data_IF_135610782927
#
_entry.id   IF_135610782927
#
_cell.length_a   1.000
_cell.length_b   1.000
_cell.length_c   1.000
_cell.angle_alpha   90.00
_cell.angle_beta   90.00
_cell.angle_gamma   90.00
#
_symmetry.space_group_name_H-M   'P 1'
#
loop_
_entity.id
_entity.type
_entity.pdbx_description
1 polymer ?
#
# COMPACT_ATOMS: atom_id res chain seq x y z
N UNK A 1 -10.86 -9.05 2.09
CA UNK A 1 -11.50 -10.01 2.73
C UNK A 1 -12.54 -10.34 3.48
N UNK A 2 -11.88 -9.58 5.21
CA UNK A 2 -13.45 -10.03 6.21
C UNK A 2 -14.81 -9.25 5.06
N UNK A 3 -14.89 -8.45 4.72
CA UNK A 3 -16.21 -7.74 4.74
C UNK A 3 -16.80 -8.88 3.42
N UNK A 4 -16.38 -9.65 2.65
CA UNK A 4 -16.87 -11.14 1.93
C UNK A 4 -17.15 -12.22 2.55
N UNK A 5 -16.08 -12.60 3.86
CA UNK A 5 -16.37 -13.72 4.83
C UNK A 5 -17.78 -13.27 5.44
N UNK A 6 -17.97 -12.29 6.10
CA UNK A 6 -18.87 -12.12 7.14
C UNK A 6 -20.28 -11.39 6.22
N UNK A 7 -20.22 -11.69 4.61
CA UNK A 7 -21.35 -11.55 3.47
C UNK A 7 -21.46 -13.35 3.43
N UNK A 8 -20.92 -14.04 2.88
CA UNK A 8 -20.80 -14.64 2.82
C UNK A 8 -20.80 -16.46 3.91
N UNK A 9 -20.36 -15.99 4.79
CA UNK A 9 -20.43 -16.84 6.01
C UNK A 9 -20.78 -16.64 7.48
N UNK A 10 -21.38 -17.56 8.37
CA UNK A 10 -21.64 -17.43 9.64
C UNK A 10 -20.45 -16.74 10.54
N UNK A 11 -20.53 -15.55 11.36
CA UNK A 11 -19.48 -15.05 12.43
C UNK A 11 -18.59 -15.84 12.56
N UNK A 12 -19.18 -17.04 12.72
CA UNK A 12 -18.28 -18.06 14.15
C UNK A 12 -17.11 -18.80 12.84
N UNK A 13 -17.73 -19.37 11.73
CA UNK A 13 -17.20 -19.97 10.37
C UNK A 13 -16.07 -18.54 10.09
N UNK A 14 -16.61 -17.60 9.67
CA UNK A 14 -15.59 -16.33 9.49
C UNK A 14 -14.57 -16.39 10.39
N UNK A 15 -14.49 -15.97 11.45
CA UNK A 15 -14.15 -15.82 12.41
C UNK A 15 -13.05 -16.71 12.46
N UNK A 16 -13.36 -18.38 12.34
CA UNK A 16 -12.31 -19.32 12.39
C UNK A 16 -11.70 -19.21 11.18
N UNK A 17 -11.98 -19.27 10.12
CA UNK A 17 -11.22 -19.17 8.42
C UNK A 17 -10.42 -17.88 8.62
N UNK A 18 -10.61 -16.44 9.61
CA UNK A 18 -9.78 -15.80 9.48
C UNK A 18 -8.40 -16.09 10.07
N UNK A 19 -9.04 -16.87 11.38
CA UNK A 19 -7.88 -17.18 12.29
C UNK A 19 -6.92 -17.77 12.06
N UNK A 20 -7.61 -19.12 11.43
CA UNK A 20 -6.71 -20.31 11.03
C UNK A 20 -5.71 -20.48 10.17
N UNK A 21 -6.84 -19.74 9.00
CA UNK A 21 -6.06 -20.03 7.69
C UNK A 21 -5.41 -18.77 7.11
N UNK A 22 -6.15 -17.42 7.12
CA UNK A 22 -5.83 -16.54 6.53
C UNK A 22 -4.78 -16.00 7.62
N UNK A 23 -4.72 -15.75 8.84
CA UNK A 23 -3.72 -14.57 9.15
C UNK A 23 -2.37 -15.89 9.30
N UNK A 24 -2.46 -16.83 9.44
CA UNK A 24 -0.72 -17.82 8.97
C UNK A 24 -0.27 -17.44 8.05
N UNK A 25 -1.16 -17.49 6.65
CA UNK A 25 -0.66 -17.28 5.42
C UNK A 25 0.13 -15.54 5.17
N UNK A 26 -1.26 -14.88 6.09
CA UNK A 26 -0.35 -12.92 5.45
C UNK A 26 0.72 -12.54 6.73
N UNK A 27 1.16 -13.94 7.69
CA UNK A 27 2.49 -13.93 8.59
C UNK A 27 3.62 -14.07 7.75
N UNK A 28 3.32 -15.53 7.02
CA UNK A 28 4.18 -15.85 6.10
C UNK A 28 4.34 -14.67 4.85
N UNK A 29 3.75 -13.88 4.11
CA UNK A 29 3.69 -12.86 3.16
C UNK A 29 4.24 -11.51 4.29
N UNK A 30 3.84 -11.26 4.96
CA UNK A 30 4.28 -10.30 5.78
C UNK A 30 6.14 -10.21 6.16
N UNK A 31 6.29 -11.77 6.09
CA UNK A 31 7.87 -12.04 6.44
C UNK A 31 8.67 -11.80 5.28
N UNK A 32 7.79 -12.77 4.15
CA UNK A 32 8.74 -12.25 2.86
C UNK A 32 8.56 -10.91 2.38
N UNK A 33 7.81 -10.18 3.07
CA UNK A 33 7.64 -8.83 2.13
C UNK A 33 9.06 -8.35 3.05
N UNK A 34 9.15 -8.04 4.43
CA UNK A 34 10.64 -7.63 4.96
C UNK A 34 11.45 -7.86 4.62
N UNK A 35 11.55 -9.74 4.40
CA UNK A 35 13.16 -10.23 3.93
C UNK A 35 13.45 -9.52 2.38
N UNK A 36 12.22 -9.21 1.50
CA UNK A 36 12.29 -8.68 0.31
C UNK A 36 12.99 -6.78 0.48
N UNK A 37 12.51 -6.05 1.82
CA UNK A 37 12.47 -4.51 1.67
C UNK A 37 14.09 -4.76 2.41
N UNK A 38 14.67 -5.50 3.25
CA UNK A 38 16.04 -5.58 3.69
C UNK A 38 16.98 -6.45 2.34
N UNK A 39 16.53 -6.82 1.74
CA UNK A 39 17.13 -6.75 0.51
C UNK A 39 17.25 -6.08 -0.92
N UNK A 40 16.16 -5.01 -0.59
CA UNK A 40 15.96 -3.51 -1.61
C UNK A 40 17.14 -2.62 -0.85
N UNK A 41 16.95 -2.28 0.60
CA UNK A 41 18.07 -1.76 0.86
C UNK A 41 19.63 -2.13 1.73
N UNK A 42 19.83 -2.92 1.88
CA UNK A 42 21.55 -3.38 1.65
C UNK A 42 22.14 -2.87 0.44
N UNK A 43 21.52 -2.76 -0.71
CA UNK A 43 22.93 -2.00 -1.33
C UNK A 43 23.08 -0.66 -1.29
N UNK A 44 22.04 -0.27 -0.37
CA UNK A 44 22.28 1.39 -0.29
C UNK A 44 22.52 1.79 0.92
N UNK A 45 22.65 0.62 1.99
CA UNK A 45 23.37 0.93 3.56
C UNK A 45 24.97 0.56 3.46
N UNK A 46 25.06 -1.03 3.04
CA UNK A 46 26.23 -1.13 3.05
C UNK A 46 27.40 -1.69 1.75
N UNK A 47 27.13 -1.25 0.76
CA UNK A 47 27.43 -1.25 -0.73
C UNK A 47 28.19 0.24 -1.11
N UNK A 48 28.75 -0.16 -2.03
CA UNK A 48 29.45 1.29 -2.74
C UNK A 48 28.42 2.31 -3.43
N UNK A 49 28.33 3.69 -3.26
CA UNK A 49 27.63 4.09 -4.03
C UNK A 49 27.69 4.13 -5.65
N UNK A 50 27.16 3.01 -6.60
CA UNK A 50 27.58 2.53 -8.11
C UNK A 50 25.85 3.25 -8.83
N UNK A 51 26.22 3.97 -9.50
CA UNK A 51 24.88 4.08 -10.75
C UNK A 51 25.28 4.75 -11.89
N UNK A 52 24.56 3.71 -12.71
CA UNK A 52 24.47 4.95 -13.78
C UNK A 52 23.67 5.39 -15.20
N UNK A 53 22.99 5.84 -14.42
CA UNK A 53 21.60 6.60 -14.40
C UNK A 53 22.17 7.89 -14.58
N UNK A 54 21.48 8.46 -16.20
CA UNK A 54 21.86 9.91 -16.41
C UNK A 54 21.66 11.09 -15.81
N UNK A 55 20.56 10.64 -14.92
CA UNK A 55 20.13 11.24 -13.99
C UNK A 55 21.30 12.48 -12.90
N UNK A 56 22.20 11.37 -12.75
CA UNK A 56 22.99 11.92 -11.73
C UNK A 56 23.72 13.14 -12.12
N UNK A 57 24.48 12.82 -13.49
CA UNK A 57 24.94 13.64 -14.27
C UNK A 57 24.52 14.76 -14.25
N UNK A 58 22.91 14.89 -14.79
CA UNK A 58 22.31 16.10 -15.09
C UNK A 58 21.49 16.91 -13.50
N UNK A 59 21.62 15.60 -12.54
CA UNK A 59 21.84 16.49 -11.53
C UNK A 59 22.55 17.57 -10.78
N UNK A 60 24.01 17.07 -11.01
CA UNK A 60 24.97 17.57 -10.33
C UNK A 60 25.69 18.87 -11.33
N UNK A 61 24.79 18.70 -13.06
CA UNK A 61 25.50 19.96 -13.32
C UNK A 61 23.94 21.21 -13.08
N UNK A 62 23.09 20.73 -12.79
CA UNK A 62 21.77 21.65 -12.53
C UNK A 62 22.71 22.35 -11.14
N UNK A 63 23.03 21.32 -10.30
CA UNK A 63 23.30 22.04 -8.36
C UNK A 63 24.49 23.23 -9.16
N UNK A 64 25.57 22.84 -10.08
CA UNK A 64 26.49 23.50 -10.22
C UNK A 64 26.09 24.44 -11.15
N UNK A 65 25.33 24.61 -12.07
CA UNK A 65 24.97 26.12 -12.97
C UNK A 65 24.08 26.98 -11.83
N UNK A 66 22.99 26.21 -11.08
CA UNK A 66 22.67 27.52 -9.64
C UNK A 66 23.64 27.88 -8.81
N UNK A 67 25.04 27.20 -8.38
CA UNK A 67 25.32 27.84 -7.53
C UNK A 67 26.81 29.16 -8.39
N UNK A 68 27.11 28.58 -9.40
CA UNK A 68 27.69 29.25 -10.63
C UNK A 68 26.77 30.46 -10.91
N UNK A 69 25.27 30.60 -10.88
CA UNK A 69 24.67 31.65 -11.22
C UNK A 69 24.46 32.60 -9.64
N UNK A 70 24.07 31.91 -8.58
CA UNK A 70 24.05 32.59 -7.55
C UNK A 70 25.55 33.03 -7.34
N UNK A 71 26.56 33.15 -7.33
CA UNK A 71 27.96 33.80 -7.27
C UNK A 71 28.25 34.80 -8.47
N UNK A 72 27.49 34.65 -9.36
CA UNK A 72 27.73 35.53 -11.08
C UNK A 72 26.99 36.96 -10.52
N UNK A 73 25.26 36.11 -9.78
CA UNK A 73 24.56 37.50 -9.31
C UNK A 73 25.16 38.29 -8.06
N UNK A 74 25.33 37.46 -7.58
CA UNK A 74 26.52 38.65 -6.55
C UNK A 74 27.59 39.63 -6.74
N UNK A 75 28.47 38.66 -7.35
CA UNK A 75 29.45 39.89 -7.69
C UNK A 75 28.86 40.75 -8.72
N UNK A 76 27.69 40.51 -9.78
CA UNK A 76 27.25 41.42 -10.16
C UNK A 76 26.02 42.70 -9.35
N UNK A 77 26.03 42.11 -8.80
CA UNK A 77 24.90 42.71 -7.61
C UNK A 77 26.30 44.08 -6.80
N UNK A 78 27.02 43.11 -6.53
CA UNK A 78 27.94 43.69 -5.74
C UNK A 78 28.63 44.89 -6.40
N UNK A 79 29.24 44.98 -7.66
CA UNK A 79 29.95 45.71 -8.83
C UNK A 79 29.02 46.71 -8.83
N UNK A 80 27.50 46.37 -9.76
CA UNK A 80 27.08 47.99 -9.82
C UNK A 80 26.10 48.16 -8.32
N UNK A 81 26.19 47.73 -7.22
CA UNK A 81 25.88 48.29 -5.80
C UNK A 81 24.38 48.40 -6.10
N UNK A 82 24.10 47.04 -6.18
CA UNK A 82 22.14 47.27 -6.55
C UNK A 82 21.96 46.19 -5.88
N UNK A 83 20.77 45.64 -4.83
CA UNK A 83 20.00 44.59 -3.61
C UNK A 83 19.86 43.51 -4.74
N UNK A 84 19.21 44.32 -6.14
CA UNK A 84 18.75 43.32 -7.38
C UNK A 84 19.04 43.65 -8.65
N UNK A 85 19.20 42.66 -9.59
CA UNK A 85 19.36 42.61 -10.70
C UNK A 85 17.77 42.43 -11.51
N UNK A 86 17.48 43.90 -12.27
CA UNK A 86 16.29 44.31 -12.90
C UNK A 86 16.72 43.58 -14.44
N UNK A 87 15.37 43.13 -14.77
CA UNK A 87 14.99 42.66 -15.52
C UNK A 87 14.67 43.69 -16.63
N UNK A 88 14.46 45.07 -16.67
CA UNK A 88 14.32 46.24 -17.53
C UNK A 88 15.75 46.75 -18.01
N UNK A 89 15.95 47.48 -19.29
CA UNK A 89 16.32 48.30 -19.88
C UNK A 89 17.39 48.92 -18.98
N UNK A 90 18.27 49.19 -18.24
CA UNK A 90 19.29 50.11 -17.86
C UNK A 90 20.58 50.29 -18.02
N UNK A 91 21.26 51.45 -18.39
CA UNK A 91 22.06 52.21 -19.19
C UNK A 91 23.36 51.91 -18.21
N UNK A 92 24.34 51.17 -17.97
CA UNK A 92 25.52 51.38 -17.18
C UNK A 92 26.38 51.67 -18.00
N UNK A 93 27.27 53.21 -17.25
CA UNK A 93 28.94 52.81 -18.15
C UNK A 93 29.53 52.63 -17.19
N UNK A 94 30.49 51.37 -17.41
CA UNK A 94 31.37 50.93 -16.27
C UNK A 94 32.63 50.51 -16.93
N UNK A 95 33.58 49.88 -16.43
CA UNK A 95 35.00 49.51 -17.06
C UNK A 95 34.96 48.10 -17.21
N UNK A 96 34.75 47.86 -18.30
CA UNK A 96 34.50 46.37 -18.87
C UNK A 96 35.83 45.55 -18.08
N UNK A 97 37.36 45.62 -17.93
CA UNK A 97 38.28 44.96 -17.21
C UNK A 97 38.13 45.10 -16.01
N UNK A 98 37.43 46.16 -15.81
CA UNK A 98 37.49 45.57 -13.99
C UNK A 98 35.91 44.88 -13.52
N UNK A 99 35.10 44.89 -14.41
CA UNK A 99 34.23 43.80 -14.08
C UNK A 99 34.28 42.69 -14.37
N UNK A 100 35.13 42.27 -15.88
CA UNK A 100 35.92 40.93 -15.70
C UNK A 100 36.26 40.42 -14.65
N UNK A 101 37.85 41.14 -14.61
CA UNK A 101 38.57 41.08 -13.13
C UNK A 101 37.63 40.39 -11.87
N UNK A 102 36.29 41.05 -11.70
CA UNK A 102 35.79 41.19 -9.85
C UNK A 102 34.44 39.99 -10.91
N UNK A 103 34.60 39.21 -11.69
CA UNK A 103 34.08 38.00 -12.21
C UNK A 103 34.84 36.63 -12.08
N UNK A 104 35.70 36.95 -12.44
CA UNK A 104 36.70 36.09 -12.55
C UNK A 104 37.62 35.71 -10.92
N UNK A 105 37.42 36.89 -10.20
CA UNK A 105 38.04 36.45 -9.09
C UNK A 105 37.49 35.33 -7.73
N UNK A 106 36.23 34.77 -7.80
CA UNK A 106 35.74 34.13 -7.54
C UNK A 106 35.55 32.39 -8.24
N UNK A 107 36.82 32.49 -9.30
CA UNK A 107 37.32 30.91 -9.73
C UNK A 107 37.96 30.43 -8.32
N UNK A 108 37.48 29.14 -7.53
CA UNK A 108 37.69 28.73 -6.74
C UNK A 108 39.54 28.35 -7.10
N UNK A 109 40.48 28.93 -6.81
CA UNK A 109 42.00 28.82 -6.63
C UNK A 109 41.82 27.63 -5.68
N UNK A 110 41.35 27.08 -4.81
CA UNK A 110 41.20 26.25 -3.42
C UNK A 110 40.74 25.02 -4.03
N UNK A 111 41.60 24.28 -4.62
CA UNK A 111 40.83 22.70 -4.71
C UNK A 111 40.60 21.94 -4.17
N UNK A 112 40.72 22.34 -2.42
CA UNK A 112 40.19 21.35 -1.47
C UNK A 112 38.45 21.78 -1.80
N UNK A 113 38.56 23.07 -1.30
CA UNK A 113 37.18 23.52 -1.29
C UNK A 113 36.31 23.51 -2.43
N UNK A 114 36.83 23.33 -3.62
CA UNK A 114 36.02 22.73 -4.87
C UNK A 114 36.09 21.11 -4.60
N UNK A 115 37.11 20.56 -4.95
CA UNK A 115 36.79 18.77 -4.01
C UNK A 115 36.19 18.62 -3.50
N UNK A 116 35.97 18.77 -2.26
CA UNK A 116 34.48 18.53 -1.25
C UNK A 116 33.03 19.12 -1.88
N UNK A 117 32.93 20.55 -2.64
CA UNK A 117 31.53 20.88 -3.47
C UNK A 117 31.25 20.06 -3.81
N UNK A 118 32.16 19.51 -5.00
CA UNK A 118 31.97 18.33 -5.98
C UNK A 118 31.66 17.06 -5.39
N UNK A 119 32.14 16.61 -4.19
CA UNK A 119 31.81 15.39 -3.71
C UNK A 119 30.30 15.77 -3.07
N UNK A 120 29.88 16.68 -2.43
CA UNK A 120 28.50 17.14 -1.69
C UNK A 120 27.47 16.91 -3.17
N UNK A 121 27.95 17.77 -4.51
CA UNK A 121 26.69 17.32 -5.40
C UNK A 121 26.58 16.28 -5.49
N UNK A 122 27.86 15.25 -6.02
CA UNK A 122 27.64 13.67 -6.53
C UNK A 122 26.98 13.40 -5.37
N UNK A 123 27.02 13.16 -4.10
CA UNK A 123 26.29 12.03 -3.02
C UNK A 123 25.02 12.67 -2.71
N UNK A 124 24.71 14.69 -3.08
CA UNK A 124 23.00 15.07 -3.33
C UNK A 124 22.35 14.21 -4.35
N UNK A 125 23.21 13.89 -5.70
CA UNK A 125 22.50 13.61 -6.88
C UNK A 125 22.41 12.59 -6.96
N UNK A 126 23.30 11.52 -6.12
CA UNK A 126 23.52 10.22 -6.42
C UNK A 126 22.05 9.51 -5.39
N UNK A 127 22.22 10.17 -4.11
CA UNK A 127 21.05 10.23 -3.17
C UNK A 127 19.29 9.88 -3.67
N UNK A 128 19.52 10.88 -4.58
CA UNK A 128 18.02 11.95 -5.59
C UNK A 128 17.72 10.57 -6.49
N UNK A 129 19.00 9.69 -7.27
CA UNK A 129 18.92 8.54 -8.16
C UNK A 129 18.38 7.29 -6.73
N UNK A 130 19.16 7.24 -6.41
CA UNK A 130 18.85 5.92 -4.63
C UNK A 130 17.53 5.86 -4.44
N UNK A 131 17.23 7.03 -4.25
CA UNK A 131 15.69 7.23 -3.48
C UNK A 131 14.51 6.97 -4.36
N UNK A 132 14.93 7.08 -5.89
CA UNK A 132 13.60 7.18 -6.60
C UNK A 132 13.73 5.46 -7.17
N UNK A 133 14.88 5.17 -6.89
CA UNK A 133 14.93 3.50 -7.34
C UNK A 133 14.40 2.88 -5.99
N UNK A 134 14.61 2.97 -4.96
CA UNK A 134 14.46 2.46 -3.87
C UNK A 134 12.36 2.70 -3.72
N UNK A 135 12.15 4.11 -3.92
CA UNK A 135 10.49 3.89 -3.85
C UNK A 135 10.04 2.91 -5.21
N UNK A 136 10.35 2.88 -6.43
CA UNK A 136 9.81 2.06 -7.32
C UNK A 136 9.95 0.35 -7.37
N UNK A 137 11.16 0.10 -6.83
CA UNK A 137 11.70 -1.16 -6.06
C UNK A 137 11.17 -1.32 -5.19
N UNK A 138 10.44 -1.01 -4.15
CA UNK A 138 9.87 -1.55 -3.12
C UNK A 138 8.19 -1.59 -3.61
N UNK A 139 7.92 -0.48 -4.41
CA UNK A 139 6.55 -0.68 -4.95
C UNK A 139 6.35 -2.03 -5.64
N UNK A 140 7.22 -2.41 -6.30
CA UNK A 140 7.54 -3.52 -7.59
C UNK A 140 7.43 -4.42 -6.99
N UNK A 141 8.79 -4.93 -5.99
CA UNK A 141 9.05 -5.84 -5.27
C UNK A 141 8.15 -6.25 -4.07
N UNK A 142 8.32 -5.82 -3.56
CA UNK A 142 7.66 -6.11 -1.89
C UNK A 142 6.49 -5.80 -1.72
N UNK A 143 6.01 -4.56 -2.65
CA UNK A 143 4.02 -4.91 -3.02
C UNK A 143 3.59 -5.32 -3.41
N UNK A 144 3.79 -5.25 -5.16
CA UNK A 144 3.05 -5.96 -6.04
C UNK A 144 3.57 -7.36 -5.97
N UNK A 145 4.66 -7.68 -5.53
CA UNK A 145 5.01 -9.19 -6.12
C UNK A 145 4.89 -10.16 -5.09
N UNK A 146 5.31 -9.22 -3.70
CA UNK A 146 5.52 -9.93 -2.07
C UNK A 146 4.37 -10.03 -1.32
N UNK A 147 3.07 -8.91 -1.49
CA UNK A 147 1.91 -8.97 -1.29
C UNK A 147 0.47 -9.22 -2.40
N UNK A 148 0.33 -8.39 -3.15
CA UNK A 148 -0.19 -8.47 -4.05
C UNK A 148 -0.52 -9.34 -4.71
N UNK A 149 0.23 -10.04 -5.48
CA UNK A 149 0.39 -11.21 -6.28
C UNK A 149 -0.01 -12.30 -5.73
N UNK A 150 0.97 -12.16 -3.92
CA UNK A 150 0.34 -13.52 -3.39
C UNK A 150 -0.89 -13.99 -2.41
N UNK A 151 -1.56 -12.40 -2.65
CA UNK A 151 -2.88 -12.42 -1.74
C UNK A 151 -4.07 -12.83 -2.09
N UNK A 152 -4.41 -12.95 -3.64
CA UNK A 152 -5.16 -14.13 -3.87
C UNK A 152 -5.05 -15.30 -3.79
N UNK A 153 -3.96 -16.16 -3.41
CA UNK A 153 -3.44 -17.70 -3.05
C UNK A 153 -3.55 -17.65 -2.15
N UNK A 154 -4.19 -16.94 -0.98
CA UNK A 154 -4.69 -17.03 0.39
C UNK A 154 -5.66 -18.27 0.52
N UNK A 155 -6.91 -18.05 -0.67
CA UNK A 155 -7.61 -18.36 -0.18
C UNK A 155 -8.39 -19.20 -1.48
N UNK A 156 -7.78 -19.96 -2.12
CA UNK A 156 -7.68 -20.41 -3.09
C UNK A 156 -8.34 -21.80 -3.49
N UNK A 157 -9.42 -22.48 -4.24
CA UNK A 157 -9.89 -23.30 -4.35
C UNK A 157 -9.36 -24.50 -3.92
N UNK A 158 -8.07 -25.17 -4.84
CA UNK A 158 -7.02 -25.86 -4.44
C UNK A 158 -6.80 -25.71 -2.73
N UNK A 159 -6.17 -24.68 -2.40
CA UNK A 159 -5.76 -24.31 -0.56
C UNK A 159 -6.74 -24.92 0.42
N UNK A 160 -8.29 -24.92 -0.31
CA UNK A 160 -9.77 -25.12 0.26
C UNK A 160 -9.67 -26.70 0.14
N UNK A 161 -9.36 -27.17 -0.77
CA UNK A 161 -9.36 -28.99 -0.95
C UNK A 161 -8.22 -29.51 -0.40
N UNK A 162 -6.93 -28.55 0.07
CA UNK A 162 -6.19 -29.61 0.98
C UNK A 162 -6.26 -28.95 1.89
N UNK A 163 -7.01 -28.89 2.81
CA UNK A 163 -7.13 -28.41 3.94
C UNK A 163 -7.87 -29.65 4.74
N UNK A 164 -7.20 -30.23 5.90
CA UNK A 164 -7.39 -31.14 6.76
C UNK A 164 -8.34 -31.78 7.04
N UNK A 165 -9.29 -32.11 7.59
CA UNK A 165 -10.36 -32.38 7.99
C UNK A 165 -10.36 -32.19 9.40
N UNK A 166 -9.92 -32.22 10.18
CA UNK A 166 -9.98 -32.19 11.40
C UNK A 166 -9.82 -30.09 11.23
N UNK A 167 -8.96 -29.40 10.67
CA UNK A 167 -9.06 -28.31 10.56
C UNK A 167 -10.69 -28.09 9.69
N UNK A 168 -11.13 -28.69 8.85
CA UNK A 168 -12.14 -28.64 8.31
C UNK A 168 -13.78 -28.45 9.44
N UNK A 169 -13.33 -29.68 10.43
CA UNK A 169 -14.06 -30.14 11.18
C UNK A 169 -14.22 -28.55 12.37
N UNK A 170 -12.97 -27.84 12.50
CA UNK A 170 -12.89 -26.68 13.38
C UNK A 170 -13.23 -25.67 12.83
N UNK A 171 -13.14 -25.55 11.68
CA UNK A 171 -13.91 -24.01 10.88
C UNK A 171 -15.51 -24.80 11.23
N UNK A 172 -15.78 -25.53 10.26
CA UNK A 172 -17.11 -25.91 10.23
C UNK A 172 -18.29 -26.13 10.94
N UNK A 173 -17.67 -26.39 12.45
CA UNK A 173 -18.27 -27.01 13.42
C UNK A 173 -19.49 -25.66 14.04
N UNK A 174 -20.34 -26.38 14.18
CA UNK A 174 -21.60 -25.64 15.15
C UNK A 174 -21.23 -24.94 16.01
N UNK A 175 -21.19 -23.65 16.25
CA UNK A 175 -21.12 -23.44 18.39
C UNK A 175 -22.64 -24.06 19.06
N UNK A 176 -22.12 -24.27 19.96
CA UNK A 176 -22.87 -24.89 20.70
C UNK A 176 -23.84 -24.24 21.11
N UNK A 177 -24.47 -22.87 20.60
CA UNK A 177 -25.63 -21.79 20.55
C UNK A 177 -26.06 -22.23 19.56
N UNK A 178 -25.27 -22.26 18.49
CA UNK A 178 -26.21 -22.81 17.17
C UNK A 178 -27.09 -24.14 17.08
N UNK A 179 -26.42 -25.16 17.62
CA UNK A 179 -26.87 -26.54 18.08
C UNK A 179 -27.93 -26.52 19.15
N UNK A 180 -27.98 -25.13 19.81
CA UNK A 180 -29.11 -25.69 21.57
C UNK A 180 -30.40 -24.65 20.13
N UNK A 181 -29.98 -23.63 19.58
CA UNK A 181 -31.28 -23.11 19.01
C UNK A 181 -31.56 -23.54 17.52
N UNK A 182 -31.13 -24.39 16.81
CA UNK A 182 -31.04 -25.75 16.14
C UNK A 182 -32.18 -26.37 16.51
N UNK A 183 -32.02 -27.42 17.50
CA UNK A 183 -32.80 -28.24 18.71
C UNK A 183 -33.85 -27.38 18.88
N UNK A 184 -34.18 -26.25 19.57
CA UNK A 184 -35.27 -25.65 19.92
C UNK A 184 -36.40 -25.32 18.86
N UNK A 185 -35.41 -25.05 17.84
CA UNK A 185 -36.46 -24.55 16.41
C UNK A 185 -37.24 -26.28 15.70
N UNK A 186 -36.18 -26.73 15.92
CA UNK A 186 -36.62 -28.28 15.47
C UNK A 186 -37.85 -28.99 16.48
N UNK A 187 -37.93 -28.64 17.18
CA UNK A 187 -39.26 -28.81 18.64
C UNK A 187 -40.18 -28.21 18.16
N UNK A 188 -39.82 -26.73 17.85
CA UNK A 188 -41.49 -25.64 17.94
C UNK A 188 -41.95 -26.03 16.47
N UNK A 189 -41.38 -26.43 15.46
CA UNK A 189 -41.05 -27.04 14.16
C UNK A 189 -42.09 -27.99 14.14
N UNK A 190 -41.94 -29.11 14.94
CA UNK A 190 -42.97 -30.08 14.85
C UNK A 190 -44.04 -30.00 15.54
N UNK A 191 -43.83 -29.25 16.46
CA UNK A 191 -45.30 -28.93 17.61
C UNK A 191 -46.16 -28.14 16.16
N UNK A 192 -45.58 -27.80 15.33
CA UNK A 192 -46.55 -26.67 14.78
C UNK A 192 -46.73 -27.16 13.70
N UNK A 193 -46.05 -27.87 13.24
CA UNK A 193 -46.73 -29.35 12.09
C UNK A 193 -47.62 -30.22 12.63
N UNK A 194 -47.65 -30.80 13.87
CA UNK A 194 -48.67 -31.57 14.14
C UNK A 194 -50.16 -30.72 14.82
N UNK A 195 -49.75 -29.34 15.11
CA UNK A 195 -50.74 -28.58 15.45
C UNK A 195 -51.78 -28.06 13.94
N UNK A 196 -50.90 -27.92 13.09
CA UNK A 196 -51.24 -27.90 11.84
C UNK A 196 -52.35 -28.90 11.47
N UNK A 197 -51.90 -30.27 11.30
CA UNK A 197 -52.25 -31.62 10.76
C UNK A 197 -53.70 -31.93 11.50
N UNK A 198 -53.83 -31.23 13.40
CA UNK A 198 -54.83 -31.21 13.40
C UNK A 198 -55.73 -30.17 13.21
N UNK A 199 -55.53 -28.87 13.23
CA UNK A 199 -56.40 -28.31 11.97
C UNK A 199 -57.09 -28.44 10.77
N UNK A 200 -56.07 -28.97 10.12
CA UNK A 200 -56.66 -29.21 8.99
C UNK A 200 -57.72 -30.44 9.07
N UNK A 201 -57.60 -31.57 10.21
CA UNK A 201 -58.40 -32.85 10.44
C UNK A 201 -59.90 -32.01 10.53
N UNK A 202 -60.30 -30.87 11.79
CA UNK A 202 -61.04 -30.14 12.00
C UNK A 202 -61.64 -29.36 10.74
N UNK A 203 -60.78 -28.68 10.49
CA UNK A 203 -61.64 -28.22 8.95
C UNK A 203 -62.24 -28.97 8.18
N UNK A 204 -61.48 -30.17 7.33
CA UNK A 204 -62.30 -31.32 6.62
C UNK A 204 -63.75 -31.55 7.62
N UNK A 205 -63.74 -31.80 8.95
CA UNK A 205 -65.24 -31.56 9.48
C UNK A 205 -66.04 -31.16 9.53
N UNK A 206 -65.58 -30.17 9.95
CA UNK A 206 -66.32 -28.65 9.68
C UNK A 206 -67.32 -28.09 8.11
N UNK A 207 -66.23 -28.81 7.16
CA UNK A 207 -67.21 -29.24 5.65
C UNK A 207 -68.14 -29.76 5.65
N UNK A 208 -68.57 -30.55 6.14
CA UNK A 208 -69.62 -32.00 5.97
C UNK A 208 -70.62 -31.74 6.79
N UNK A 209 -71.14 -30.61 7.58
CA UNK A 209 -72.14 -30.01 8.28
C UNK A 209 -73.38 -28.90 7.82
N UNK A 210 -73.19 -28.67 6.38
CA UNK A 210 -73.81 -27.42 6.28
C UNK A 210 -74.50 -28.39 4.78
N UNK A 211 -75.00 -29.06 4.09
CA UNK A 211 -75.59 -29.96 3.33
C UNK A 211 -76.73 -30.84 3.65
N UNK A 212 -77.71 -30.41 4.14
CA UNK A 212 -78.72 -31.84 4.82
C UNK A 212 -79.90 -31.01 5.98
N UNK A 213 -80.51 -29.39 5.46
CA UNK A 213 -81.64 -29.47 6.33
C UNK A 213 -82.30 -29.01 4.65
N UNK A 214 -83.43 -29.26 3.94
CA UNK A 214 -84.63 -28.80 3.56
C UNK A 214 -85.93 -29.24 3.88
N UNK A 215 -86.74 -28.50 3.85
CA UNK A 215 -88.16 -28.73 3.49
C UNK A 215 -89.12 -29.08 5.01
N UNK A 216 -89.52 -27.79 5.77
CA UNK A 216 -90.90 -27.48 5.64
C UNK A 216 -91.08 -26.17 5.24
#
# INVERSE_FOLDING_TARGET
MESILQHTADEETATALLSIVVAPAMEVIKAGLWSEADKILEPHISGHPITYNHYLTDNVQKAQAQRLRLKLEEHLKSFFNTSELSSGLVNYKFDMLKLFDKLTVGMEPDMDTYSCSMAIDMMEAYYKVALKTVIDSVSTLAVERCLLQKLPGILNPAVVCELPDDIVSRIAAEGPESVVKREQATEKLAVLEEAMVELRRLGTLGGQGTEGITAV
#
